data_IF_238376464398
#
_entry.id   IF_238376464398
#
_cell.length_a   1.000
_cell.length_b   1.000
_cell.length_c   1.000
_cell.angle_alpha   90.00
_cell.angle_beta   90.00
_cell.angle_gamma   90.00
#
_symmetry.space_group_name_H-M   'P 1'
#
loop_
_entity.id
_entity.type
_entity.pdbx_description
1 polymer ?
#
# COMPACT_ATOMS: atom_id res chain seq x y z
N UNK A 1 8.82 -0.77 -10.12
CA UNK A 1 7.28 -0.91 -9.23
C UNK A 1 7.40 0.13 -8.28
N UNK A 2 6.07 0.57 -8.25
CA UNK A 2 5.99 2.29 -6.87
C UNK A 2 4.93 2.57 -7.06
N UNK A 3 4.67 3.17 -5.43
CA UNK A 3 3.05 3.43 -4.85
C UNK A 3 3.25 5.42 -5.65
N UNK A 4 4.04 5.79 -6.08
CA UNK A 4 4.29 6.87 -6.71
C UNK A 4 3.08 8.06 -7.23
N UNK A 5 2.03 6.87 -8.15
CA UNK A 5 0.46 7.68 -8.70
C UNK A 5 -0.38 7.64 -7.35
N UNK A 6 0.34 7.21 -6.22
CA UNK A 6 -1.01 7.22 -4.84
C UNK A 6 -0.16 7.97 -3.99
N UNK A 7 0.65 9.04 -3.85
CA UNK A 7 1.48 10.09 -2.95
C UNK A 7 0.43 11.37 -2.86
N UNK A 8 -0.30 11.46 -3.91
CA UNK A 8 -1.18 12.56 -3.76
C UNK A 8 -2.45 11.89 -2.78
N UNK A 9 -2.68 10.83 -2.94
CA UNK A 9 -4.00 10.38 -2.19
C UNK A 9 -2.97 10.11 -0.53
N UNK A 10 -1.92 9.39 -0.55
CA UNK A 10 -1.52 8.60 0.72
C UNK A 10 -1.15 10.27 0.98
N UNK A 11 -0.80 11.59 1.11
CA UNK A 11 -0.64 12.60 1.82
C UNK A 11 -1.73 13.64 2.18
N UNK A 12 -2.25 13.52 1.28
CA UNK A 12 -3.39 14.57 1.20
C UNK A 12 -4.85 14.59 1.39
N UNK A 13 -5.41 14.71 2.43
CA UNK A 13 -6.60 13.90 3.21
C UNK A 13 -7.67 14.61 2.13
N UNK A 14 -7.98 15.58 1.17
CA UNK A 14 -8.83 16.31 0.43
C UNK A 14 -9.19 15.58 -0.75
N UNK A 15 -8.21 14.62 -1.31
CA UNK A 15 -8.28 13.98 -2.42
C UNK A 15 -9.08 12.52 -2.16
N UNK A 16 -10.41 12.71 -1.97
CA UNK A 16 -11.26 11.49 -1.40
C UNK A 16 -10.82 10.27 -1.99
N UNK A 17 -10.40 9.99 -3.10
CA UNK A 17 -10.64 8.58 -4.22
C UNK A 17 -9.60 8.55 -4.53
N UNK A 18 -8.72 7.31 -4.50
CA UNK A 18 -7.55 7.07 -5.22
C UNK A 18 -7.57 7.10 -6.97
N UNK A 19 -6.69 8.18 -7.00
CA UNK A 19 -6.36 7.77 -8.98
C UNK A 19 -6.21 6.50 -9.70
N UNK A 20 -6.64 6.41 -10.70
CA UNK A 20 -6.78 5.01 -11.48
C UNK A 20 -5.38 4.93 -11.85
N UNK A 21 -4.33 5.71 -12.00
CA UNK A 21 -2.98 5.09 -12.13
C UNK A 21 -2.43 4.63 -10.50
N UNK A 22 -2.92 5.18 -9.35
CA UNK A 22 -2.45 4.45 -8.48
C UNK A 22 -3.18 2.88 -7.96
N UNK A 23 -4.47 3.01 -8.88
CA UNK A 23 -5.09 1.62 -8.27
C UNK A 23 -4.24 0.29 -8.89
N UNK A 24 -3.51 1.06 -10.49
CA UNK A 24 -3.22 0.24 -11.28
C UNK A 24 -1.96 -0.09 -10.48
N UNK A 25 -0.95 0.78 -10.50
CA UNK A 25 0.70 0.84 -9.61
C UNK A 25 0.12 -0.44 -8.24
N UNK A 26 -0.83 -0.08 -6.98
CA UNK A 26 -1.35 -1.01 -6.49
C UNK A 26 -1.06 -2.36 -6.19
N UNK A 27 -2.62 -2.47 -7.91
CA UNK A 27 -2.66 -3.90 -8.69
C UNK A 27 -1.33 -4.76 -8.98
N UNK A 28 -0.57 -3.68 -9.60
CA UNK A 28 1.16 -4.55 -9.92
C UNK A 28 1.73 -4.72 -8.83
N UNK A 29 1.77 -3.76 -7.72
CA UNK A 29 2.65 -4.33 -6.54
C UNK A 29 2.31 -5.68 -5.86
N UNK A 30 0.72 -5.57 -5.98
CA UNK A 30 0.28 -7.12 -5.37
C UNK A 30 0.23 -7.72 -6.21
N UNK A 31 0.47 -7.88 -7.31
CA UNK A 31 0.64 -9.11 -8.20
C UNK A 31 2.08 -9.64 -8.73
N UNK A 32 2.88 -8.69 -8.42
CA UNK A 32 4.18 -8.89 -8.32
C UNK A 32 5.68 -8.95 -7.31
N UNK A 33 4.70 -8.37 -6.20
CA UNK A 33 5.45 -8.25 -5.03
C UNK A 33 5.21 -7.90 -4.23
N UNK A 34 4.24 -9.18 -3.75
CA UNK A 34 2.97 -9.07 -2.15
C UNK A 34 3.83 -9.04 -1.28
N UNK A 35 4.67 -9.44 -1.12
CA UNK A 35 5.56 -9.33 0.10
C UNK A 35 6.43 -7.87 0.63
N UNK A 36 6.48 -6.76 -0.80
CA UNK A 36 6.66 -5.38 -0.26
C UNK A 36 5.22 -4.61 0.53
N UNK A 37 4.05 -5.13 0.58
CA UNK A 37 3.06 -5.04 1.98
C UNK A 37 2.84 -5.21 2.97
N UNK A 38 4.10 -5.89 3.30
CA UNK A 38 5.19 -5.91 4.64
C UNK A 38 4.99 -5.03 5.04
N UNK A 39 5.93 -3.89 4.39
CA UNK A 39 6.35 -3.06 4.89
C UNK A 39 5.19 -2.02 5.04
N UNK A 40 4.27 -1.78 4.86
CA UNK A 40 3.07 -0.98 4.94
C UNK A 40 2.75 -1.79 6.19
N UNK A 41 2.22 -3.16 6.24
CA UNK A 41 1.85 -3.29 7.16
C UNK A 41 2.10 -3.29 8.86
N UNK A 42 3.92 -3.69 8.76
CA UNK A 42 4.81 -3.34 9.52
C UNK A 42 4.43 -1.83 10.52
N UNK A 43 4.41 -0.99 9.52
CA UNK A 43 4.05 0.81 9.42
C UNK A 43 5.49 0.98 9.37
N UNK A 44 6.57 0.73 8.76
CA UNK A 44 7.93 1.20 8.28
C UNK A 44 7.93 1.53 7.48
N UNK A 45 6.44 2.15 6.68
CA UNK A 45 6.26 3.16 5.06
C UNK A 45 6.74 4.25 5.55
N UNK A 46 6.84 4.94 7.13
CA UNK A 46 6.87 6.39 6.67
C UNK A 46 8.37 6.79 6.69
N UNK A 47 8.97 5.36 7.46
CA UNK A 47 10.53 5.66 6.72
C UNK A 47 11.00 5.37 5.96
N UNK A 48 10.18 4.92 4.52
CA UNK A 48 10.78 4.88 2.84
C UNK A 48 9.91 5.90 2.29
N UNK A 49 8.79 6.38 2.83
CA UNK A 49 8.88 7.46 2.00
C UNK A 49 8.47 8.84 2.35
N UNK A 50 8.79 9.56 1.61
CA UNK A 50 9.68 11.54 1.21
C UNK A 50 8.63 12.29 1.52
N UNK A 51 7.41 12.23 2.92
CA UNK A 51 6.68 12.59 2.81
C UNK A 51 5.47 12.33 4.08
N UNK A 52 5.02 12.31 5.37
CA UNK A 52 4.33 11.78 6.27
C UNK A 52 3.07 11.19 5.54
N UNK A 53 3.13 10.38 5.47
CA UNK A 53 1.48 9.31 4.85
C UNK A 53 0.60 9.13 5.81
N UNK A 54 -0.63 9.08 5.65
CA UNK A 54 -1.79 8.72 5.94
C UNK A 54 -1.91 7.17 6.48
N UNK A 55 -1.46 6.39 7.19
CA UNK A 55 -1.74 5.39 7.34
C UNK A 55 -2.86 4.95 7.35
N UNK A 56 -3.72 5.10 7.21
CA UNK A 56 -5.65 4.56 7.52
C UNK A 56 -5.91 4.38 5.69
N UNK A 57 -5.24 5.79 5.04
CA UNK A 57 -5.63 5.61 3.65
C UNK A 57 -4.82 4.45 2.59
N UNK A 58 -3.65 4.21 3.22
CA UNK A 58 -2.81 3.21 2.50
C UNK A 58 -3.62 1.94 3.22
N UNK A 59 -3.95 1.73 4.29
CA UNK A 59 -4.95 0.59 4.29
C UNK A 59 -6.49 0.25 3.99
N UNK A 60 -6.96 1.71 3.38
CA UNK A 60 -8.21 1.70 2.55
C UNK A 60 -8.05 1.14 0.94
N UNK A 61 -6.66 1.15 0.61
CA UNK A 61 -6.46 1.04 -0.93
C UNK A 61 -7.10 -0.75 -1.15
N UNK A 62 -6.92 -1.38 -0.49
CA UNK A 62 -7.47 -2.69 -1.09
C UNK A 62 -9.39 -2.72 -1.52
N UNK A 63 -10.17 -1.86 -0.44
CA UNK A 63 -10.82 -1.73 -0.77
C UNK A 63 -11.67 -0.70 -1.72
N UNK A 64 -10.74 0.35 -2.00
CA UNK A 64 -10.90 1.69 -2.62
C UNK A 64 -10.72 1.10 -3.90
N UNK A 65 -9.60 0.44 -4.29
CA UNK A 65 -9.13 -0.13 -5.81
C UNK A 65 -9.76 -1.56 -5.78
N UNK A 66 -10.44 -2.07 -5.21
CA UNK A 66 -10.91 -3.20 -5.07
C UNK A 66 -10.14 -4.24 -5.95
N UNK A 67 -8.96 -4.34 -4.83
CA UNK A 67 -7.84 -5.52 -5.39
C UNK A 67 -7.49 -6.21 -4.26
N UNK A 68 -8.16 -7.66 -4.16
CA UNK A 68 -8.22 -8.32 -3.22
C UNK A 68 -6.54 -9.30 -3.09
N UNK A 69 -6.02 -9.26 -1.58
CA UNK A 69 -5.03 -9.03 -1.17
C UNK A 69 -4.92 -10.32 -0.88
N UNK A 70 -3.43 -10.97 -1.03
CA UNK A 70 -2.90 -12.19 -1.03
C UNK A 70 -2.88 -12.66 0.25
N UNK A 71 -3.66 -12.77 1.12
CA UNK A 71 -3.70 -13.29 2.43
C UNK A 71 -2.89 -14.11 3.14
N UNK A 72 -2.57 -15.22 2.47
CA UNK A 72 -1.47 -16.38 2.57
C UNK A 72 0.61 -15.80 2.88
N UNK A 73 0.40 -14.29 1.56
CA UNK A 73 1.86 -14.09 1.90
C UNK A 73 1.36 -12.78 2.58
N UNK A 74 0.49 -12.12 2.87
CA UNK A 74 0.13 -11.56 4.33
C UNK A 74 0.90 -12.02 5.74
N UNK A 75 0.23 -12.93 5.75
CA UNK A 75 0.42 -13.90 6.84
C UNK A 75 1.73 -14.42 7.50
N UNK A 76 2.64 -14.27 6.28
CA UNK A 76 3.99 -14.39 6.58
C UNK A 76 4.90 -12.71 6.94
N UNK A 77 3.86 -11.62 6.58
CA UNK A 77 4.71 -10.55 6.84
C UNK A 77 4.86 -10.59 8.60
N UNK A 78 3.53 -11.51 9.76
CA UNK A 78 3.51 -11.35 10.92
C UNK A 78 5.16 -12.59 11.58
N UNK A 79 5.25 -13.29 10.78
CA UNK A 79 6.25 -14.29 11.28
C UNK A 79 7.63 -13.52 11.51
N UNK A 80 7.91 -13.24 12.78
CA UNK A 80 9.64 -12.76 12.37
C UNK A 80 10.69 -14.17 11.72
N UNK A 81 10.91 -13.40 10.96
CA UNK A 81 12.54 -14.16 10.00
C UNK A 81 13.50 -15.20 11.29
N UNK A 82 12.71 -16.58 10.93
CA UNK A 82 13.69 -17.55 11.69
C UNK A 82 15.35 -17.34 10.85
#
# INVERSE_FOLDING_TARGET
>A
MGLTPCMGYLTNTSVATPPAACCGAFKSLVDNAPICLCHGLNGDINKIMPAPMDFMRMMSLPGNCAVPLPMQTIAQCAKPSL
#
